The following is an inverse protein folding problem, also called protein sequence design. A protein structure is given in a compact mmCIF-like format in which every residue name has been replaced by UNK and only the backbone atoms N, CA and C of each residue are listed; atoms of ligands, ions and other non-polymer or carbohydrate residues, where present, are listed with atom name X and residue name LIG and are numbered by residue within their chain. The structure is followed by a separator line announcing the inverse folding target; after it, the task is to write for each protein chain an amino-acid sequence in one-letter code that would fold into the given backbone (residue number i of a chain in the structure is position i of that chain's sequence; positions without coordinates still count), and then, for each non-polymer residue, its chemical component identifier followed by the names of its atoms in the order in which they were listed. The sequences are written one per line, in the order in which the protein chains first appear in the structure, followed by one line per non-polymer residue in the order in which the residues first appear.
data_IF_873990571376
#
_entry.id   IF_873990571376
#
_cell.length_a   1.000
_cell.length_b   1.000
_cell.length_c   1.000
_cell.angle_alpha   90.00
_cell.angle_beta   90.00
_cell.angle_gamma   90.00
#
_symmetry.space_group_name_H-M   'P 1'
#
loop_
_entity.id
_entity.type
_entity.pdbx_description
1 polymer ?
#
# COMPACT_ATOMS: atom_id res chain seq x y z
N UNK A 1 -51.95 -30.48 13.00
CA UNK A 1 -51.43 -30.80 11.63
C UNK A 1 -51.09 -29.35 11.14
N UNK A 2 -51.03 -28.54 11.88
CA UNK A 2 -51.04 -26.91 11.48
C UNK A 2 -50.39 -25.94 12.65
N UNK A 3 -49.04 -26.17 12.51
CA UNK A 3 -47.83 -25.41 13.11
C UNK A 3 -46.51 -25.90 12.80
N UNK A 4 -46.44 -26.90 11.78
CA UNK A 4 -45.00 -26.80 11.46
C UNK A 4 -44.87 -26.23 9.77
N UNK A 5 -46.13 -25.50 9.09
CA UNK A 5 -45.40 -24.69 7.81
C UNK A 5 -45.18 -23.29 8.29
N UNK A 6 -45.55 -23.01 9.25
CA UNK A 6 -45.49 -21.05 9.72
C UNK A 6 -43.91 -20.82 9.85
N UNK A 7 -42.81 -21.68 10.31
CA UNK A 7 -41.66 -21.47 11.01
C UNK A 7 -40.39 -21.61 9.81
N UNK A 8 -41.02 -22.25 8.54
CA UNK A 8 -40.17 -22.28 7.31
C UNK A 8 -40.30 -21.28 6.48
N UNK A 9 -40.89 -20.37 6.51
CA UNK A 9 -41.07 -18.62 6.20
C UNK A 9 -40.46 -17.48 6.82
N UNK A 10 -39.68 -17.78 8.07
CA UNK A 10 -39.09 -16.43 8.95
C UNK A 10 -37.78 -16.40 8.55
N UNK A 11 -36.90 -17.68 7.58
CA UNK A 11 -35.53 -17.99 7.24
C UNK A 11 -35.28 -17.24 5.65
N UNK A 12 -35.72 -16.68 5.25
CA UNK A 12 -35.83 -16.32 4.05
C UNK A 12 -35.87 -14.72 3.69
N UNK A 13 -35.82 -13.57 4.83
CA UNK A 13 -35.65 -12.34 4.76
C UNK A 13 -34.69 -11.44 5.63
N UNK A 14 -33.48 -12.25 5.63
CA UNK A 14 -32.16 -11.10 5.81
C UNK A 14 -31.73 -10.99 4.26
N UNK A 15 -32.44 -10.15 3.44
CA UNK A 15 -32.08 -9.72 2.32
C UNK A 15 -31.11 -8.30 2.44
N UNK A 16 -29.80 -8.79 2.05
CA UNK A 16 -28.89 -7.74 1.70
C UNK A 16 -28.43 -6.99 2.93
N UNK A 17 -27.43 -7.40 3.91
CA UNK A 17 -26.40 -6.80 4.36
C UNK A 17 -25.20 -6.51 3.06
N UNK A 18 -25.47 -5.19 2.39
CA UNK A 18 -24.09 -5.54 1.35
C UNK A 18 -22.90 -6.16 0.97
N UNK A 19 -22.69 -6.95 0.41
CA UNK A 19 -21.78 -8.34 0.20
C UNK A 19 -20.19 -7.34 0.36
N UNK A 20 -19.35 -7.66 0.91
CA UNK A 20 -17.94 -7.19 1.50
C UNK A 20 -17.66 -7.41 0.09
N UNK A 21 -17.20 -6.43 -0.60
CA UNK A 21 -15.82 -6.61 -1.77
C UNK A 21 -14.75 -7.28 -1.58
N UNK A 22 -14.64 -8.71 -0.81
CA UNK A 22 -13.60 -9.53 -1.41
C UNK A 22 -12.63 -9.19 -2.17
N UNK A 23 -12.35 -8.73 -3.43
CA UNK A 23 -11.45 -8.46 -4.77
C UNK A 23 -11.49 -7.11 -4.20
N UNK A 24 -11.83 -6.18 -3.04
CA UNK A 24 -10.45 -5.08 -3.16
C UNK A 24 -9.79 -5.10 -1.95
N UNK A 25 -10.48 -6.29 -0.83
CA UNK A 25 -8.81 -6.68 0.10
C UNK A 25 -8.20 -7.22 -0.74
N UNK A 26 -8.46 -7.88 -1.64
CA UNK A 26 -6.70 -8.40 -2.83
C UNK A 26 -6.27 -7.29 -3.19
N UNK A 27 -6.77 -6.53 -4.03
CA UNK A 27 -6.53 -5.40 -4.35
C UNK A 27 -5.63 -4.31 -3.12
N UNK A 28 -5.45 -3.66 -2.54
CA UNK A 28 -5.15 -3.61 -0.93
C UNK A 28 -3.63 -4.77 -0.94
N UNK A 29 -4.42 -5.99 -0.52
CA UNK A 29 -3.11 -6.86 0.15
C UNK A 29 -2.08 -7.21 -1.05
N UNK A 30 -1.97 -7.06 -2.72
CA UNK A 30 -1.31 -7.08 -3.43
C UNK A 30 -0.72 -5.61 -3.30
N UNK A 31 -1.00 -4.44 -4.08
CA UNK A 31 -0.78 -3.39 -3.47
C UNK A 31 0.56 -3.06 -2.58
N UNK A 32 0.05 -4.01 -1.41
CA UNK A 32 1.25 -3.45 0.24
C UNK A 32 1.94 -4.81 -0.59
N UNK A 33 2.22 -6.12 -0.84
CA UNK A 33 3.20 -6.85 -1.02
C UNK A 33 3.91 -6.28 -2.38
N UNK A 34 3.33 -5.68 -3.58
CA UNK A 34 4.08 -5.02 -4.27
C UNK A 34 4.79 -3.82 -3.80
N UNK A 35 4.47 -3.50 -2.52
CA UNK A 35 5.15 -2.18 -1.89
C UNK A 35 6.65 -2.86 -1.00
N UNK A 36 6.50 -3.59 -0.67
CA UNK A 36 7.52 -4.41 -0.16
C UNK A 36 8.79 -5.15 -1.06
N UNK A 37 8.20 -5.92 -2.20
CA UNK A 37 9.41 -6.17 -3.06
C UNK A 37 9.91 -5.09 -3.89
N UNK A 38 8.78 -3.67 -4.34
CA UNK A 38 9.60 -2.16 -3.91
C UNK A 38 10.70 -1.83 -3.35
N UNK A 39 10.75 -2.12 -2.41
CA UNK A 39 11.67 -1.81 -1.26
C UNK A 39 13.05 -2.38 -1.22
N UNK A 40 12.34 -3.95 -1.21
CA UNK A 40 13.48 -4.95 -1.55
C UNK A 40 14.28 -4.42 -2.55
N UNK A 41 13.37 -4.37 -3.92
CA UNK A 41 14.29 -3.85 -5.30
C UNK A 41 15.63 -2.10 -5.02
N UNK A 42 15.55 -1.72 -4.22
CA UNK A 42 15.90 -0.11 -3.92
C UNK A 42 17.80 -0.19 -3.65
N UNK A 43 18.12 -1.32 -3.36
CA UNK A 43 19.69 -1.88 -3.10
C UNK A 43 20.11 -2.51 -4.47
N UNK A 44 19.27 -2.85 -5.53
CA UNK A 44 19.59 -3.45 -6.85
C UNK A 44 19.54 -2.39 -7.68
N UNK A 45 19.40 -1.77 -7.87
CA UNK A 45 19.49 -0.17 -8.87
C UNK A 45 20.96 -0.17 -9.13
N UNK A 46 21.01 -0.05 -10.59
CA UNK A 46 22.30 -0.06 -11.35
C UNK A 46 23.05 2.15 -11.07
N UNK A 47 22.32 2.63 -10.20
CA UNK A 47 22.55 3.96 -9.42
C UNK A 47 22.54 4.22 -8.68
N UNK A 48 23.25 4.58 -7.95
CA UNK A 48 23.51 4.82 -6.49
C UNK A 48 22.45 5.94 -6.16
N UNK A 49 21.52 5.95 -5.37
CA UNK A 49 20.26 6.64 -5.43
C UNK A 49 19.99 7.33 -3.88
N UNK A 50 20.99 7.21 -3.06
CA UNK A 50 21.00 7.50 -1.73
C UNK A 50 20.93 6.48 -0.64
N UNK A 51 20.34 5.20 -1.06
CA UNK A 51 19.50 4.25 -0.64
C UNK A 51 21.14 3.96 0.67
N UNK A 52 20.29 3.03 2.04
CA UNK A 52 21.34 2.87 2.95
C UNK A 52 22.39 1.71 2.53
N UNK A 53 22.32 1.38 1.58
CA UNK A 53 23.47 0.24 0.58
C UNK A 53 23.20 0.00 -0.60
N UNK A 54 24.00 -0.09 -1.53
CA UNK A 54 23.71 -0.73 -2.82
C UNK A 54 24.57 -2.16 -3.04
N UNK A 55 23.77 -2.88 -3.69
CA UNK A 55 24.53 -4.15 -3.68
C UNK A 55 25.44 -4.36 -4.30
N UNK A 56 26.03 -5.33 -4.85
CA UNK A 56 27.73 -5.57 -5.94
C UNK A 56 26.58 -6.25 -7.16
N UNK A 57 25.63 -6.77 -7.30
CA UNK A 57 24.84 -7.29 -8.09
C UNK A 57 23.43 -6.32 -8.55
N UNK A 58 23.22 -5.89 -9.62
CA UNK A 58 22.13 -4.54 -9.48
C UNK A 58 21.73 -4.79 -11.27
N UNK A 59 20.78 -4.44 -11.55
CA UNK A 59 20.12 -5.14 -12.93
C UNK A 59 18.77 -3.71 -13.21
N UNK A 60 19.66 -3.40 -14.42
CA UNK A 60 17.94 -2.58 -15.16
C UNK A 60 16.72 -3.11 -15.27
N UNK A 61 16.80 -4.37 -15.08
CA UNK A 61 15.04 -4.98 -15.02
C UNK A 61 14.47 -4.63 -13.68
N UNK A 62 15.14 -4.38 -12.14
CA UNK A 62 14.49 -3.20 -11.40
C UNK A 62 14.35 -2.15 -11.40
N UNK A 63 15.29 -1.34 -12.48
CA UNK A 63 14.38 -0.40 -12.25
C UNK A 63 13.41 -0.65 -13.59
N UNK A 64 12.91 -0.79 -14.31
CA UNK A 64 11.89 -1.16 -15.04
C UNK A 64 10.68 -1.36 -14.15
N UNK A 65 10.58 -2.61 -13.29
CA UNK A 65 9.89 -2.58 -12.28
C UNK A 65 9.68 -1.48 -11.39
N UNK A 66 10.66 -1.01 -10.79
CA UNK A 66 10.63 0.20 -9.70
C UNK A 66 9.39 1.16 -10.18
N UNK A 67 10.07 1.44 -11.71
CA UNK A 67 9.23 2.97 -12.37
C UNK A 67 7.78 2.63 -12.46
N UNK A 68 7.17 1.09 -12.82
CA UNK A 68 5.84 0.44 -13.51
C UNK A 68 5.62 0.68 -11.86
N UNK A 69 6.01 -0.27 -10.97
CA UNK A 69 5.70 0.18 -9.40
C UNK A 69 5.10 0.75 -8.95
N UNK A 70 5.75 2.31 -9.17
CA UNK A 70 5.72 3.47 -8.19
C UNK A 70 4.77 3.83 -8.87
N UNK A 71 4.67 4.12 -10.47
CA UNK A 71 3.40 4.99 -10.78
C UNK A 71 1.85 4.51 -10.40
N UNK A 72 1.38 3.11 -9.87
CA UNK A 72 0.25 3.15 -9.19
C UNK A 72 -0.41 2.70 -8.21
N UNK A 73 1.05 2.12 -7.73
CA UNK A 73 0.96 1.09 -5.51
C UNK A 73 0.48 2.56 -5.03
N UNK A 74 1.02 3.97 -4.95
CA UNK A 74 0.09 4.69 -3.67
C UNK A 74 -1.36 4.77 -4.07
N UNK A 75 -1.61 5.28 -5.26
CA UNK A 75 -2.86 5.77 -5.93
C UNK A 75 -3.52 4.86 -5.89
N UNK A 76 -3.56 3.46 -6.20
CA UNK A 76 -4.24 2.34 -5.81
C UNK A 76 -4.43 2.71 -4.00
N UNK A 77 -3.85 2.78 -3.12
CA UNK A 77 -3.84 2.97 -1.74
C UNK A 77 -4.98 3.89 -1.43
N UNK A 78 -4.39 5.05 -2.17
CA UNK A 78 -5.44 6.21 -1.62
C UNK A 78 -6.80 6.35 -2.39
N UNK A 79 -6.65 5.57 -3.58
CA UNK A 79 -8.25 5.21 -4.35
C UNK A 79 -8.96 4.12 -2.92
N UNK A 80 -8.29 3.42 -2.55
CA UNK A 80 -9.38 2.28 -1.64
C UNK A 80 -9.07 2.91 -0.45
N UNK A 81 -8.44 3.89 -0.03
CA UNK A 81 -8.83 4.58 1.46
C UNK A 81 -9.20 5.58 1.46
N UNK A 82 -10.14 6.44 0.43
CA UNK A 82 -10.93 7.05 -0.19
C UNK A 82 -12.65 6.10 0.21
N UNK A 83 -12.53 4.94 -0.85
CA UNK A 83 -13.69 4.15 -0.70
C UNK A 83 -14.23 3.71 0.77
N UNK A 84 -12.84 3.04 1.66
CA UNK A 84 -13.39 2.57 2.89
C UNK A 84 -13.63 3.73 3.87
N UNK A 85 -12.78 5.07 3.70
CA UNK A 85 -13.24 5.95 4.24
C UNK A 85 -15.08 6.54 4.30
N UNK A 86 -15.41 6.84 3.20
CA UNK A 86 -16.59 6.70 2.98
C UNK A 86 -17.91 5.94 3.48
N UNK A 87 -17.22 4.86 3.36
CA UNK A 87 -18.03 3.37 4.05
C UNK A 87 -18.25 3.83 5.66
N UNK A 88 -16.89 3.90 6.48
CA UNK A 88 -16.60 4.15 7.64
C UNK A 88 -17.56 5.23 8.28
N UNK A 89 -17.35 6.20 7.57
CA UNK A 89 -18.02 7.74 8.04
C UNK A 89 -19.47 7.69 7.86
N UNK A 90 -20.23 7.17 6.83
CA UNK A 90 -21.78 6.65 6.77
C UNK A 90 -22.12 5.64 7.72
N UNK A 91 -20.90 4.96 8.38
CA UNK A 91 -21.89 3.42 8.85
C UNK A 91 -21.94 3.94 11.02
N UNK A 92 -20.55 4.91 11.05
CA UNK A 92 -19.84 5.50 12.42
C UNK A 92 -20.73 6.79 12.79
N UNK A 93 -20.66 7.14 11.62
CA UNK A 93 -21.03 8.53 12.35
C UNK A 93 -19.58 9.22 12.02
N UNK A 94 -19.87 10.71 12.01
CA UNK A 94 -18.37 11.64 11.83
C UNK A 94 -17.74 11.62 13.47
N UNK A 95 -17.96 11.45 14.51
CA UNK A 95 -17.19 11.60 15.78
C UNK A 95 -16.23 10.54 15.83
N UNK A 96 -17.03 9.20 15.82
CA UNK A 96 -16.38 7.83 15.64
C UNK A 96 -15.36 7.98 14.48
N UNK A 97 -15.41 8.31 13.09
CA UNK A 97 -14.91 7.77 12.30
C UNK A 97 -13.65 8.88 12.51
N UNK A 98 -13.53 10.60 13.25
CA UNK A 98 -12.75 11.15 13.22
C UNK A 98 -11.54 10.33 14.52
N UNK A 99 -12.66 10.05 15.46
CA UNK A 99 -11.71 8.80 16.85
C UNK A 99 -10.65 7.84 16.22
N UNK A 100 -11.60 7.26 15.22
CA UNK A 100 -11.24 5.84 14.57
C UNK A 100 -10.11 6.19 13.33
N UNK A 101 -9.69 7.68 12.65
CA UNK A 101 -8.31 8.16 11.87
C UNK A 101 -7.38 8.61 12.97
N UNK A 102 -7.77 8.99 14.03
CA UNK A 102 -6.60 9.47 15.48
C UNK A 102 -6.03 8.41 15.38
N UNK A 103 -6.75 7.40 16.06
CA UNK A 103 -6.16 6.10 16.72
C UNK A 103 -5.18 5.21 15.79
N UNK A 104 -5.81 5.19 14.65
CA UNK A 104 -5.21 4.16 13.44
C UNK A 104 -4.49 5.34 12.29
N UNK A 105 -4.24 6.12 13.12
CA UNK A 105 -3.38 7.05 11.77
C UNK A 105 -1.91 7.58 12.16
N UNK A 106 -2.86 8.88 13.58
CA UNK A 106 -2.03 9.63 13.98
C UNK A 106 -1.27 9.34 15.13
N UNK A 107 -2.08 8.23 15.67
CA UNK A 107 -0.91 7.17 16.79
C UNK A 107 0.09 6.63 16.19
N UNK A 108 -0.30 5.51 15.70
CA UNK A 108 0.76 4.70 14.83
C UNK A 108 1.49 5.44 13.96
N UNK A 109 1.68 6.42 13.33
CA UNK A 109 2.12 7.45 12.77
C UNK A 109 3.39 7.79 14.42
N UNK A 110 3.09 8.91 15.13
CA UNK A 110 3.79 9.05 15.95
C UNK A 110 4.53 8.05 16.83
N UNK A 111 4.10 6.86 17.13
CA UNK A 111 4.51 5.94 18.13
C UNK A 111 5.27 5.26 17.51
N UNK A 112 5.11 5.05 16.25
CA UNK A 112 5.40 4.04 15.06
C UNK A 112 7.01 4.83 14.54
N UNK A 113 7.03 6.06 14.38
CA UNK A 113 8.38 7.21 14.19
C UNK A 113 9.14 6.53 15.01
N UNK A 114 8.81 7.26 16.74
CA UNK A 114 9.82 7.18 17.63
C UNK A 114 10.33 5.58 17.60
N UNK A 115 9.78 4.43 17.39
CA UNK A 115 10.17 3.09 17.69
C UNK A 115 10.71 3.02 16.43
N UNK A 116 10.25 3.17 15.19
CA UNK A 116 10.79 2.58 13.71
C UNK A 116 12.11 3.36 13.26
N UNK A 117 11.78 4.82 13.05
CA UNK A 117 12.76 6.00 12.57
C UNK A 117 14.28 5.46 13.37
N UNK A 118 14.74 5.25 14.32
CA UNK A 118 15.95 4.46 15.05
C UNK A 118 16.34 3.27 14.13
N UNK A 119 15.64 2.11 14.23
CA UNK A 119 15.70 1.09 13.63
C UNK A 119 15.82 1.29 11.60
N UNK A 120 15.46 2.06 11.36
CA UNK A 120 15.63 2.69 9.97
C UNK A 120 17.42 3.11 10.20
N UNK A 121 17.25 3.88 10.53
CA UNK A 121 18.64 5.22 10.73
C UNK A 121 19.90 3.82 11.10
N UNK A 122 19.45 2.76 11.46
CA UNK A 122 20.52 1.63 11.73
C UNK A 122 20.81 1.11 11.00
N UNK A 123 19.89 1.06 9.71
CA UNK A 123 20.24 0.77 8.72
C UNK A 123 21.15 1.32 7.78
N UNK A 124 20.65 2.46 7.59
CA UNK A 124 21.94 3.55 6.96
C UNK A 124 23.56 3.78 7.64
N UNK A 125 23.32 3.68 8.87
CA UNK A 125 24.98 3.30 9.65
C UNK A 125 25.39 2.40 9.30
N UNK A 126 24.68 0.77 9.45
CA UNK A 126 25.50 -0.16 9.17
C UNK A 126 25.94 -0.23 7.48
N UNK A 127 24.91 0.43 6.91
CA UNK A 127 25.21 0.05 5.20
C UNK A 127 26.10 0.90 4.69
N UNK A 128 26.44 2.04 5.39
CA UNK A 128 27.29 3.16 5.07
C UNK A 128 29.02 2.42 5.84
N UNK A 129 29.06 1.79 6.93
CA UNK A 129 30.03 0.86 7.80
C UNK A 129 30.56 -0.25 6.65
N UNK A 130 29.18 -1.09 5.87
CA UNK A 130 29.65 -1.93 5.05
C UNK A 130 30.70 -1.39 3.94
N UNK A 131 30.18 -0.34 3.40
CA UNK A 131 31.17 0.04 2.51
C UNK A 131 32.88 0.27 2.69
N UNK A 132 32.75 0.17 3.83
CA UNK A 132 34.11 0.27 4.47
C UNK A 132 34.88 -1.15 5.08
N UNK A 133 34.08 -2.08 4.58
CA UNK A 133 34.34 -3.25 5.15
C UNK A 133 34.20 -3.69 6.68
N UNK A 134 33.70 -2.38 7.46
CA UNK A 134 33.83 -2.38 8.70
C UNK A 134 31.90 -2.87 9.89
N UNK A 135 31.49 -3.46 9.13
CA UNK A 135 30.14 -3.50 9.51
C UNK A 135 29.68 -4.16 11.01
N UNK A 136 29.52 -2.38 11.58
CA UNK A 136 29.80 -2.98 13.49
C UNK A 136 27.82 -2.83 13.52
N UNK A 137 27.14 -3.80 14.28
CA UNK A 137 25.45 -4.11 14.10
C UNK A 137 25.47 -3.37 15.74
N UNK A 138 26.53 -3.05 16.60
CA UNK A 138 25.59 -3.04 17.89
C UNK A 138 26.22 -1.51 17.67
N UNK A 139 27.17 -0.89 17.23
CA UNK A 139 27.15 0.83 16.96
C UNK A 139 26.13 1.18 16.25
N UNK A 140 26.11 0.23 14.98
CA UNK A 140 24.30 0.80 13.97
C UNK A 140 23.44 1.21 15.13
N UNK A 141 23.12 -0.15 15.77
CA UNK A 141 21.97 -0.22 16.72
C UNK A 141 21.74 1.23 17.39
N UNK A 142 23.28 1.85 17.85
CA UNK A 142 22.93 2.48 19.49
C UNK A 142 23.12 3.64 18.64
N UNK A 143 23.69 3.82 17.32
CA UNK A 143 24.04 5.13 17.00
C UNK A 143 22.41 5.41 16.42
N UNK A 144 21.82 4.70 15.71
CA UNK A 144 20.29 4.52 15.77
C UNK A 144 19.33 4.98 16.38
N UNK A 145 19.38 4.88 17.67
CA UNK A 145 18.81 5.52 18.86
C UNK A 145 19.62 6.48 19.35
N UNK A 146 20.70 6.67 19.13
CA UNK A 146 21.76 8.25 19.67
C UNK A 146 20.85 9.58 18.56
N UNK A 147 20.35 9.05 17.27
CA UNK A 147 19.87 9.78 16.26
C UNK A 147 18.23 10.36 16.81
N UNK A 148 17.83 10.15 17.66
CA UNK A 148 16.56 10.86 18.80
C UNK A 148 17.34 11.75 19.20
N UNK A 149 18.57 11.85 19.93
CA UNK A 149 18.97 13.62 20.61
C UNK A 149 19.25 14.33 19.29
N UNK A 150 19.33 14.22 18.28
CA UNK A 150 19.15 15.28 17.06
C UNK A 150 17.87 16.57 16.92
N UNK A 151 17.12 15.36 17.74
CA UNK A 151 15.68 16.76 17.55
C UNK A 151 15.37 17.62 17.96
N UNK A 152 15.15 18.71 17.13
CA UNK A 152 13.93 18.72 16.07
C UNK A 152 14.30 18.23 14.71
N UNK A 153 16.03 18.46 14.76
CA UNK A 153 16.74 18.35 13.25
C UNK A 153 16.17 17.17 12.31
N UNK A 154 15.64 17.05 10.95
CA UNK A 154 15.16 15.89 10.61
C UNK A 154 13.81 15.43 11.08
N UNK A 155 12.56 16.30 11.68
CA UNK A 155 11.44 15.36 12.52
C UNK A 155 11.21 14.42 11.14
N UNK A 156 10.55 13.71 11.17
CA UNK A 156 9.86 12.69 10.14
C UNK A 156 10.57 13.36 8.38
N UNK A 157 11.76 13.54 8.94
CA UNK A 157 12.53 13.27 7.05
C UNK A 157 13.09 11.74 7.37
N UNK A 158 13.21 11.45 6.09
CA UNK A 158 13.78 9.89 5.56
C UNK A 158 12.32 9.20 6.06
N UNK A 159 11.15 8.99 6.46
CA UNK A 159 10.18 8.26 7.03
C UNK A 159 9.14 7.55 5.91
N UNK A 160 9.45 6.56 5.56
CA UNK A 160 8.45 5.56 5.39
C UNK A 160 7.06 5.94 5.50
N UNK A 161 6.59 6.36 6.95
CA UNK A 161 5.03 6.70 7.46
C UNK A 161 4.80 7.86 6.75
N UNK A 162 4.97 8.51 5.90
CA UNK A 162 4.81 9.69 5.18
C UNK A 162 3.36 9.46 4.37
N UNK A 163 2.55 7.94 3.96
CA UNK A 163 1.48 7.68 3.89
C UNK A 163 0.66 7.98 4.84
N UNK A 164 1.02 7.50 5.85
CA UNK A 164 -0.03 8.07 6.90
C UNK A 164 -0.32 9.20 6.98
N UNK A 165 0.81 10.10 6.79
CA UNK A 165 0.69 12.05 7.34
C UNK A 165 -0.03 12.17 6.40
N UNK A 166 0.02 12.07 5.02
CA UNK A 166 -0.50 11.94 3.87
C UNK A 166 -2.33 12.05 4.17
N UNK A 167 -2.73 10.70 4.71
CA UNK A 167 -3.63 10.07 4.97
C UNK A 167 -4.32 10.72 5.91
N UNK A 168 -4.06 11.24 7.06
CA UNK A 168 -4.19 12.13 8.27
C UNK A 168 -4.59 13.42 7.13
N UNK A 169 -3.94 14.00 6.71
CA UNK A 169 -3.99 15.95 6.26
C UNK A 169 -5.27 14.96 5.19
N UNK A 170 -5.02 14.25 4.06
CA UNK A 170 -5.74 14.16 3.03
C UNK A 170 -7.10 13.78 3.88
N UNK A 171 -7.60 13.13 4.84
CA UNK A 171 -8.81 12.97 5.77
C UNK A 171 -9.47 14.11 6.13
N UNK A 172 -8.54 14.71 6.76
CA UNK A 172 -8.65 16.10 7.31
C UNK A 172 -9.47 17.63 6.66
N UNK A 173 -8.64 17.46 5.62
CA UNK A 173 -8.94 17.99 4.39
C UNK A 173 -10.80 17.91 3.52
N UNK A 174 -10.99 16.79 3.68
CA UNK A 174 -11.84 16.49 2.83
C UNK A 174 -13.21 16.31 3.84
N UNK A 175 -12.91 16.10 5.35
CA UNK A 175 -13.87 16.32 6.05
C UNK A 175 -14.15 17.83 6.41
N UNK A 176 -13.44 18.74 6.40
CA UNK A 176 -13.36 20.32 6.56
C UNK A 176 -13.95 20.76 5.37
N UNK A 177 -13.83 20.42 4.38
CA UNK A 177 -14.42 20.77 3.05
C UNK A 177 -15.98 20.18 3.00
N UNK A 178 -16.35 18.65 3.20
CA UNK A 178 -16.96 19.31 3.76
C UNK A 178 -18.35 19.39 4.75
N UNK A 179 -17.25 19.69 5.80
CA UNK A 179 -18.34 20.51 6.84
C UNK A 179 -18.68 21.92 6.50
N UNK A 180 -17.62 23.01 5.69
CA UNK A 180 -18.04 23.82 5.12
C UNK A 180 -19.10 24.35 4.25
N UNK A 181 -19.11 22.97 3.42
CA UNK A 181 -20.16 22.88 2.71
C UNK A 181 -21.93 22.41 2.88
N UNK A 182 -21.69 22.05 4.09
CA UNK A 182 -23.58 21.11 5.05
C UNK A 182 -23.03 22.66 5.46
N UNK A 183 -22.89 23.97 5.71
CA UNK A 183 -23.15 24.52 6.22
C UNK A 183 -24.25 25.71 5.33
N UNK A 184 -23.78 25.18 4.13
CA UNK A 184 -24.44 26.53 2.91
C UNK A 184 -25.74 25.51 2.36
N UNK A 185 -25.88 24.33 3.19
CA UNK A 185 -27.66 23.87 3.01
C UNK A 185 -27.80 23.58 0.98
N UNK A 186 -28.48 24.60 0.67
CA UNK A 186 -28.56 24.12 -0.54
C UNK A 186 -27.39 24.02 -1.61
N UNK A 187 -26.11 24.82 -1.39
CA UNK A 187 -25.22 24.57 -1.99
C UNK A 187 -24.37 23.04 -2.10
N UNK A 188 -24.51 22.51 -0.89
CA UNK A 188 -24.11 21.17 -0.17
C UNK A 188 -24.64 19.94 -1.47
N UNK A 189 -26.28 20.28 -1.39
CA UNK A 189 -26.97 19.42 -1.71
C UNK A 189 -26.73 19.20 -3.73
N UNK A 190 -26.69 20.67 -4.25
CA UNK A 190 -26.24 20.79 -5.64
C UNK A 190 -24.84 20.43 -6.21
N UNK A 191 -24.05 20.64 -5.13
CA UNK A 191 -22.29 20.16 -5.27
C UNK A 191 -22.77 19.12 -5.67
N UNK A 192 -23.04 17.86 -4.33
CA UNK A 192 -23.23 16.81 -4.76
C UNK A 192 -23.40 15.96 -5.13
N UNK A 193 -25.00 16.64 -6.35
CA UNK A 193 -25.23 15.77 -7.28
C UNK A 193 -24.94 16.38 -8.52
N UNK A 194 -23.97 17.43 -8.86
CA UNK A 194 -23.11 17.35 -9.83
C UNK A 194 -21.67 16.84 -9.90
N UNK A 195 -21.40 16.32 -8.67
CA UNK A 195 -19.98 15.61 -8.40
C UNK A 195 -20.54 13.78 -8.76
N UNK A 196 -22.01 13.52 -8.01
CA UNK A 196 -22.67 12.07 -8.50
C UNK A 196 -22.80 12.56 -10.17
N UNK A 197 -23.11 13.15 -10.44
CA UNK A 197 -23.56 13.27 -11.91
C UNK A 197 -21.79 12.94 -12.98
N UNK A 198 -21.18 13.95 -12.64
CA UNK A 198 -19.79 13.45 -13.26
C UNK A 198 -18.85 12.57 -12.93
N UNK A 199 -19.06 11.94 -11.68
CA UNK A 199 -18.34 10.57 -11.66
C UNK A 199 -18.88 9.74 -12.51
N UNK A 200 -20.23 9.67 -12.57
CA UNK A 200 -21.01 8.81 -13.06
C UNK A 200 -20.82 8.83 -14.92
N UNK A 201 -20.76 9.89 -15.23
CA UNK A 201 -20.85 10.39 -16.43
C UNK A 201 -19.11 9.97 -17.10
N UNK A 202 -18.02 10.00 -15.98
CA UNK A 202 -16.41 9.91 -16.23
C UNK A 202 -16.66 8.19 -16.29
N UNK A 203 -17.39 7.72 -15.74
CA UNK A 203 -17.76 5.85 -15.22
C UNK A 203 -17.91 5.13 -16.69
N UNK A 204 -18.86 6.39 -17.69
CA UNK A 204 -19.26 5.58 -18.39
C UNK A 204 -18.47 6.09 -19.52
N UNK A 205 -17.67 7.07 -19.62
CA UNK A 205 -17.26 7.48 -20.77
C UNK A 205 -16.01 6.76 -21.32
N UNK A 206 -15.73 6.41 -22.95
CA UNK A 206 -14.23 5.66 -23.25
C UNK A 206 -13.34 6.30 -23.07
N UNK A 207 -13.11 8.05 -22.97
CA UNK A 207 -12.31 8.72 -22.49
C UNK A 207 -12.03 9.31 -21.35
N UNK A 208 -12.30 8.59 -20.38
CA UNK A 208 -12.33 8.83 -19.20
C UNK A 208 -10.82 8.84 -18.70
N UNK A 209 -9.87 7.87 -18.76
CA UNK A 209 -8.56 7.94 -19.13
C UNK A 209 -8.04 9.48 -18.95
N UNK A 210 -8.05 9.68 -20.56
CA UNK A 210 -7.42 10.85 -20.60
C UNK A 210 -8.04 11.99 -20.26
N UNK A 211 -9.32 11.98 -19.63
CA UNK A 211 -9.97 13.31 -18.82
C UNK A 211 -9.06 13.25 -17.64
N UNK A 212 -8.95 12.33 -16.89
CA UNK A 212 -8.10 11.90 -15.42
C UNK A 212 -6.65 12.21 -15.73
N UNK A 213 -6.21 11.92 -16.93
CA UNK A 213 -4.58 11.42 -16.99
C UNK A 213 -3.87 13.29 -17.19
N UNK A 214 -5.34 14.24 -17.95
CA UNK A 214 -4.27 15.52 -18.22
C UNK A 214 -4.36 16.13 -16.96
N UNK A 215 -5.08 16.74 -15.93
CA UNK A 215 -4.97 17.46 -15.23
C UNK A 215 -4.17 16.46 -14.10
N UNK A 216 -4.02 14.80 -14.02
CA UNK A 216 -2.66 14.47 -13.75
C UNK A 216 -1.27 14.91 -13.84
N UNK A 217 -0.95 14.92 -15.04
CA UNK A 217 -0.02 15.14 -16.22
C UNK A 217 0.02 16.62 -15.61
N UNK A 218 -0.87 17.42 -15.73
CA UNK A 218 -0.24 18.62 -15.24
C UNK A 218 0.19 19.19 -13.96
N UNK A 219 -0.46 18.47 -13.14
CA UNK A 219 0.07 18.31 -11.74
C UNK A 219 1.81 17.94 -11.45
N UNK A 220 2.07 16.98 -12.26
CA UNK A 220 3.62 15.53 -12.03
C UNK A 220 4.50 17.03 -12.91
N UNK A 221 4.30 17.89 -13.74
CA UNK A 221 4.83 19.16 -13.81
C UNK A 221 5.51 19.59 -13.22
N UNK A 222 4.87 19.98 -12.17
CA UNK A 222 5.24 20.58 -10.77
C UNK A 222 6.47 20.28 -9.30
N UNK A 223 6.20 18.16 -10.17
CA UNK A 223 7.13 17.42 -9.49
C UNK A 223 8.99 17.48 -9.27
N UNK A 224 9.48 17.21 -8.64
CA UNK A 224 10.89 17.21 -8.93
C UNK A 224 11.57 16.96 -10.04
N UNK A 225 11.08 15.12 -9.73
CA UNK A 225 11.34 14.30 -10.99
C UNK A 225 10.21 14.29 -11.73
N UNK A 226 10.47 13.90 -13.13
CA UNK A 226 9.64 13.90 -13.96
C UNK A 226 7.98 12.56 -13.70
N UNK A 227 8.57 11.94 -12.77
CA UNK A 227 7.78 10.65 -12.13
C UNK A 227 7.29 11.42 -10.98
N UNK A 228 6.17 10.13 -10.12
CA UNK A 228 5.51 11.15 -8.87
C UNK A 228 6.61 11.14 -7.57
N UNK A 229 6.82 11.59 -6.94
CA UNK A 229 7.82 12.29 -6.08
C UNK A 229 7.33 11.77 -4.94
N UNK A 230 8.10 11.39 -3.82
CA UNK A 230 8.09 10.43 -2.73
C UNK A 230 8.29 11.83 -1.37
N UNK A 231 7.07 12.03 -0.63
CA UNK A 231 7.34 12.95 0.60
C UNK A 231 7.47 12.83 1.72
N UNK A 232 8.78 12.21 1.38
CA UNK A 232 9.81 11.49 2.68
C UNK A 232 10.57 13.29 3.27
N UNK A 233 10.31 14.28 2.80
CA UNK A 233 11.38 15.31 3.35
C UNK A 233 10.89 15.67 4.54
N UNK A 234 9.94 15.63 5.32
CA UNK A 234 9.57 16.22 6.67
C UNK A 234 8.13 16.34 6.84
N UNK A 235 7.39 17.46 7.66
CA UNK A 235 6.27 17.96 7.61
C UNK A 235 6.00 18.75 6.32
N UNK A 236 6.17 19.75 6.13
CA UNK A 236 5.84 20.23 4.66
C UNK A 236 5.34 19.59 3.90
N UNK A 237 3.81 19.79 3.37
CA UNK A 237 3.35 19.10 2.19
C UNK A 237 3.65 19.47 1.07
N UNK A 238 4.00 18.43 0.61
CA UNK A 238 4.63 18.67 -1.16
C UNK A 238 3.26 18.90 -1.59
N UNK A 239 2.51 19.68 -2.28
CA UNK A 239 1.59 20.41 -2.36
C UNK A 239 1.10 19.35 -4.03
N UNK A 240 1.68 19.78 -5.05
CA UNK A 240 1.26 18.07 -6.02
C UNK A 240 1.40 16.80 -5.51
N UNK A 241 1.83 16.28 -4.91
CA UNK A 241 1.70 15.20 -3.92
C UNK A 241 0.35 15.31 -3.40
N UNK A 242 -0.39 16.25 -2.90
CA UNK A 242 -0.73 15.95 -1.82
C UNK A 242 -2.61 16.49 -3.04
N UNK A 243 -2.53 16.96 -3.88
CA UNK A 243 -3.03 16.99 -4.87
C UNK A 243 -3.66 15.33 -5.90
N UNK A 244 -2.30 15.12 -6.21
CA UNK A 244 -2.30 13.42 -6.87
C UNK A 244 -3.43 12.51 -5.55
N UNK A 245 -2.82 11.86 -4.55
CA UNK A 245 -3.40 11.56 -3.62
C UNK A 245 -4.32 11.73 -3.05
N UNK A 246 -4.83 12.93 -2.71
CA UNK A 246 -5.82 13.59 -2.37
C UNK A 246 -7.36 13.16 -3.47
N UNK A 247 -6.89 13.44 -4.88
CA UNK A 247 -7.69 13.06 -6.09
C UNK A 247 -8.37 12.04 -6.12
N UNK A 248 -7.55 10.69 -6.25
CA UNK A 248 -7.53 9.46 -5.32
C UNK A 248 -8.59 9.17 -4.81
N UNK A 249 -7.93 9.61 -3.63
CA UNK A 249 -8.81 9.52 -2.41
C UNK A 249 -10.47 10.02 -2.71
N UNK A 250 -10.12 11.07 -2.91
CA UNK A 250 -11.79 11.79 -3.48
C UNK A 250 -12.70 10.99 -3.91
N UNK A 251 -11.88 10.54 -5.52
CA UNK A 251 -12.54 9.61 -6.46
C UNK A 251 -13.17 8.06 -5.52
N UNK A 252 -12.71 8.02 -5.04
CA UNK A 252 -12.59 6.56 -4.28
C UNK A 252 -13.46 6.74 -3.19
N UNK A 253 -13.47 7.97 -2.54
CA UNK A 253 -15.02 8.34 -1.84
C UNK A 253 -16.28 8.33 -2.72
N UNK A 254 -15.91 8.86 -3.56
CA UNK A 254 -17.12 8.92 -4.56
C UNK A 254 -17.64 7.86 -5.15
N UNK A 255 -16.98 6.88 -5.60
CA UNK A 255 -16.90 5.63 -6.38
C UNK A 255 -17.73 4.66 -4.60
N UNK A 256 -17.33 5.10 -3.84
CA UNK A 256 -18.15 4.12 -2.92
C UNK A 256 -19.37 4.81 -2.40
N UNK A 257 -19.92 6.04 -2.54
CA UNK A 257 -21.14 6.45 -2.70
C UNK A 257 -21.86 5.93 -4.18
N UNK A 258 -21.34 5.61 -5.40
CA UNK A 258 -22.31 5.14 -6.58
C UNK A 258 -21.35 3.26 -6.61
N UNK A 259 -21.64 2.81 -5.29
CA UNK A 259 -21.17 1.63 -5.81
C UNK A 259 -21.00 0.68 -7.07
N UNK A 260 -21.74 0.79 -7.60
CA UNK A 260 -21.74 0.36 -9.03
C UNK A 260 -20.80 0.72 -10.03
N UNK A 261 -20.07 1.88 -9.67
CA UNK A 261 -19.25 2.55 -10.30
C UNK A 261 -17.77 2.26 -10.85
N UNK A 262 -17.55 1.69 -9.56
CA UNK A 262 -16.40 0.85 -9.65
C UNK A 262 -16.16 -0.63 -10.66
N UNK A 263 -17.44 -0.69 -11.14
CA UNK A 263 -17.41 -2.18 -11.89
C UNK A 263 -17.26 -1.29 -13.35
N UNK A 264 -17.38 -0.60 -13.59
CA UNK A 264 -17.61 0.60 -15.16
C UNK A 264 -15.64 0.94 -14.83
N UNK A 265 -15.62 1.18 -14.09
CA UNK A 265 -13.61 1.60 -13.75
C UNK A 265 -13.08 0.57 -13.61
N UNK A 266 -13.38 -0.63 -13.37
CA UNK A 266 -12.65 -1.65 -13.11
C UNK A 266 -12.97 -2.64 -14.76
N UNK A 267 -13.43 -1.95 -15.34
CA UNK A 267 -14.07 -3.47 -16.64
C UNK A 267 -12.44 -3.55 -17.62
N UNK A 268 -11.74 -4.88 -17.92
CA UNK A 268 -10.44 -5.08 -18.28
C UNK A 268 -10.76 -4.85 -20.09
N UNK A 269 -10.80 -3.51 -20.56
CA UNK A 269 -11.11 -3.00 -21.99
C UNK A 269 -9.46 -3.41 -22.32
N UNK A 270 -9.25 -3.95 -23.90
CA UNK A 270 -8.15 -3.68 -24.88
C UNK A 270 -7.68 -2.55 -24.62
N UNK A 271 -8.08 -1.35 -24.60
CA UNK A 271 -7.68 0.00 -24.78
C UNK A 271 -6.86 0.35 -23.47
N UNK A 272 -7.03 -0.21 -22.23
CA UNK A 272 -6.54 -0.06 -21.27
C UNK A 272 -5.41 -0.89 -21.28
N UNK A 273 -5.17 -1.83 -21.60
CA UNK A 273 -4.23 -2.96 -21.77
C UNK A 273 -3.20 -1.85 -23.04
N UNK A 274 -3.74 -1.45 -23.74
CA UNK A 274 -2.91 -1.17 -24.85
C UNK A 274 -1.96 0.16 -23.94
N UNK A 275 -3.31 0.98 -23.43
CA UNK A 275 -2.95 2.66 -22.73
C UNK A 275 -1.58 2.38 -21.76
N UNK A 276 -1.74 1.34 -20.74
CA UNK A 276 -1.15 0.82 -20.06
C UNK A 276 0.29 0.09 -20.23
N UNK A 277 0.32 -0.77 -21.88
CA UNK A 277 1.57 -0.74 -22.48
C UNK A 277 2.31 -0.08 -23.29
N UNK A 278 1.69 0.98 -23.84
CA UNK A 278 2.46 2.19 -24.82
C UNK A 278 2.86 3.06 -23.44
N UNK A 279 2.31 3.80 -22.84
CA UNK A 279 2.47 4.13 -21.43
C UNK A 279 3.92 3.57 -20.94
N UNK A 280 4.01 2.92 -20.48
CA UNK A 280 5.22 1.92 -19.64
C UNK A 280 6.20 2.03 -21.13
N UNK A 281 6.10 2.06 -22.19
CA UNK A 281 6.72 1.95 -23.36
C UNK A 281 7.89 3.33 -23.37
N UNK A 282 6.62 4.39 -23.78
CA UNK A 282 7.04 5.40 -24.07
C UNK A 282 8.12 6.19 -22.44
N UNK A 283 7.28 5.80 -21.16
CA UNK A 283 8.40 6.06 -19.72
C UNK A 283 9.57 6.11 -19.80
N UNK A 284 9.66 4.32 -20.34
CA UNK A 284 11.07 3.69 -20.23
C UNK A 284 11.73 3.87 -20.81
N UNK A 285 11.48 4.23 -22.13
CA UNK A 285 11.73 5.00 -23.35
C UNK A 285 12.74 6.54 -23.05
N UNK A 286 11.80 7.13 -22.30
CA UNK A 286 11.65 8.91 -22.42
C UNK A 286 12.26 9.15 -21.13
N UNK A 287 12.54 8.54 -20.08
CA UNK A 287 13.28 8.88 -18.84
C UNK A 287 14.70 8.67 -18.39
N UNK A 288 15.29 8.24 -19.77
CA UNK A 288 17.12 8.37 -19.66
C UNK A 288 17.36 10.57 -20.22
N UNK A 289 16.05 10.90 -20.84
CA UNK A 289 16.47 12.13 -21.31
C UNK A 289 16.15 13.11 -20.14
N UNK A 290 15.64 12.87 -18.86
CA UNK A 290 15.51 13.63 -17.68
C UNK A 290 16.94 14.01 -16.63
N UNK A 291 17.49 13.15 -17.50
CA UNK A 291 19.18 13.49 -16.88
C UNK A 291 20.07 14.37 -17.80
N UNK A 292 19.65 14.75 -19.10
CA UNK A 292 20.22 15.58 -19.79
C UNK A 292 19.30 16.60 -20.38
N UNK A 293 19.15 17.55 -19.26
CA UNK A 293 18.50 19.41 -19.68
C UNK A 293 19.24 19.70 -20.78
N UNK A 294 19.73 19.37 -21.18
CA UNK A 294 20.75 20.46 -22.50
C UNK A 294 19.91 19.30 -23.98
N UNK A 295 19.56 18.13 -23.69
CA UNK A 295 18.47 17.85 -24.57
C UNK A 295 17.75 18.60 -25.12
N UNK A 296 17.99 18.79 -26.89
CA UNK A 296 17.06 19.44 -27.80
C UNK A 296 15.59 19.49 -27.75
N UNK A 297 15.28 17.95 -26.94
CA UNK A 297 13.41 17.47 -27.10
C UNK A 297 13.44 17.82 -25.80
N UNK A 298 14.08 17.76 -24.77
CA UNK A 298 13.57 18.36 -23.37
C UNK A 298 12.50 18.09 -22.82
N UNK A 299 11.62 19.47 -23.26
CA UNK A 299 10.61 19.89 -22.70
C UNK A 299 9.51 18.63 -24.07
N UNK A 300 9.95 18.85 -24.83
CA UNK A 300 8.73 17.78 -25.66
C UNK A 300 8.83 16.22 -25.13
N UNK A 301 9.97 15.77 -24.63
CA UNK A 301 9.81 14.28 -23.64
C UNK A 301 9.59 14.67 -22.53
N UNK A 302 9.37 15.59 -21.82
CA UNK A 302 9.09 15.85 -20.29
C UNK A 302 7.49 15.73 -20.21
N UNK A 303 7.00 17.05 -21.48
CA UNK A 303 5.58 16.39 -21.66
C UNK A 303 4.66 15.36 -21.83
N UNK A 304 5.65 14.32 -22.74
CA UNK A 304 5.37 12.80 -23.58
C UNK A 304 5.49 12.10 -22.52
N UNK A 305 6.15 12.31 -21.48
CA UNK A 305 6.26 11.48 -20.46
C UNK A 305 5.33 11.44 -19.53
N UNK A 306 5.02 12.58 -18.66
CA UNK A 306 4.09 13.13 -17.52
C UNK A 306 2.78 12.56 -18.31
N UNK A 307 2.35 12.64 -19.84
CA UNK A 307 1.00 12.23 -19.86
C UNK A 307 1.17 10.55 -19.75
N UNK A 308 2.43 10.07 -20.40
CA UNK A 308 2.46 8.62 -20.26
C UNK A 308 2.71 8.11 -18.87
N UNK A 309 2.94 9.02 -18.36
CA UNK A 309 3.05 8.33 -16.91
C UNK A 309 1.69 8.80 -16.10
N UNK A 310 0.90 9.48 -16.43
CA UNK A 310 -0.85 9.83 -15.69
C UNK A 310 -1.54 8.51 -16.81
N UNK A 311 -1.32 8.19 -17.67
CA UNK A 311 -1.97 7.71 -18.58
C UNK A 311 -1.67 5.92 -18.29
N UNK A 312 -0.45 5.53 -17.54
CA UNK A 312 0.11 4.05 -17.16
C UNK A 312 -0.76 3.81 -15.51
N UNK A 313 -0.59 5.17 -15.05
CA UNK A 313 -1.02 5.47 -13.59
C UNK A 313 -2.51 4.63 -13.68
N UNK A 314 -3.35 5.56 -14.24
CA UNK A 314 -4.75 5.55 -14.10
C UNK A 314 -5.07 4.00 -14.95
N UNK A 315 -4.25 3.80 -15.82
CA UNK A 315 -4.52 2.38 -16.14
C UNK A 315 -4.41 0.89 -15.18
N UNK A 316 -3.04 1.61 -14.61
CA UNK A 316 -2.80 0.48 -14.01
C UNK A 316 -3.35 -0.06 -12.59
N UNK A 317 -4.20 1.32 -12.14
CA UNK A 317 -5.09 1.30 -10.87
C UNK A 317 -6.44 0.59 -11.27
N UNK A 318 -6.80 0.64 -12.61
CA UNK A 318 -8.26 0.32 -12.30
C UNK A 318 -8.03 -1.14 -13.30
N UNK A 319 -6.64 -1.39 -14.11
CA UNK A 319 -6.78 -2.82 -14.66
C UNK A 319 -6.59 -3.62 -13.22
N UNK A 320 -5.75 -3.72 -12.08
CA UNK A 320 -5.48 -4.07 -11.20
C UNK A 320 -6.55 -4.52 -10.12
N UNK A 321 -8.16 -3.56 -9.93
CA UNK A 321 -8.82 -3.68 -9.42
C UNK A 321 -9.59 -4.59 -10.29
N UNK A 322 -9.57 -4.12 -11.59
CA UNK A 322 -10.42 -5.16 -12.32
C UNK A 322 -9.87 -6.69 -12.52
N UNK A 323 -8.42 -7.08 -12.73
CA UNK A 323 -7.86 -8.37 -12.19
C UNK A 323 -8.40 -8.94 -10.91
N UNK A 324 -8.48 -8.37 -10.30
CA UNK A 324 -8.87 -9.23 -8.49
C UNK A 324 -10.63 -9.14 -8.60
N UNK A 325 -11.08 -8.21 -8.96
CA UNK A 325 -12.66 -8.29 -9.31
C UNK A 325 -13.07 -9.51 -10.03
N UNK A 326 -12.44 -10.23 -11.38
CA UNK A 326 -12.38 -11.38 -12.07
C UNK A 326 -11.35 -12.21 -11.53
N UNK A 327 -10.34 -12.47 -10.66
CA UNK A 327 -9.73 -13.89 -9.88
C UNK A 327 -10.34 -13.58 -8.56
N UNK A 328 -10.92 -12.55 -7.75
CA UNK A 328 -10.84 -13.05 -5.98
C UNK A 328 -12.59 -12.46 -5.76
N UNK A 329 -13.29 -12.92 -6.20
CA UNK A 329 -14.93 -12.80 -6.11
C UNK A 329 -15.58 -13.75 -5.26
N UNK A 330 -15.05 -14.38 -4.70
CA UNK A 330 -15.20 -15.48 -3.66
C UNK A 330 -14.20 -15.18 -2.15
N UNK A 331 -15.08 -15.31 -1.23
CA UNK A 331 -14.32 -15.42 -0.07
C UNK A 331 -13.11 -16.12 0.40
N UNK A 332 -11.95 -15.57 0.63
CA UNK A 332 -10.79 -15.99 0.33
C UNK A 332 -10.12 -16.04 2.02
N UNK A 333 -9.98 -17.06 2.86
CA UNK A 333 -9.01 -16.69 4.06
C UNK A 333 -7.80 -16.34 4.11
N UNK A 334 -6.90 -16.56 3.16
CA UNK A 334 -5.23 -16.27 3.12
C UNK A 334 -5.82 -14.89 2.49
N UNK A 335 -6.34 -14.40 1.73
CA UNK A 335 -6.19 -13.00 1.62
C UNK A 335 -6.72 -12.23 2.45
N UNK A 336 -7.80 -12.74 2.86
CA UNK A 336 -8.41 -11.79 3.66
C UNK A 336 -7.40 -12.03 5.11
N UNK A 337 -6.35 -12.62 5.23
CA UNK A 337 -5.54 -12.70 6.62
C UNK A 337 -4.08 -11.59 6.28
N UNK A 338 -4.11 -11.54 4.60
CA UNK A 338 -2.98 -10.83 4.68
C UNK A 338 -3.36 -9.53 4.02
N UNK A 339 -4.69 -9.32 3.90
CA UNK A 339 -5.37 -8.01 3.63
C UNK A 339 -5.45 -7.27 5.23
N UNK A 340 -5.46 -7.92 6.52
CA UNK A 340 -5.63 -7.84 7.77
C UNK A 340 -4.48 -7.81 7.90
N UNK A 341 -3.38 -8.17 8.04
CA UNK A 341 -1.80 -8.18 8.47
C UNK A 341 -1.39 -6.88 7.52
N UNK A 342 -1.91 -6.13 6.92
CA UNK A 342 -1.35 -5.77 5.89
C UNK A 342 -1.21 -4.08 6.61
N UNK A 343 -1.84 -3.45 7.84
CA UNK A 343 -1.49 -2.20 8.17
C UNK A 343 0.00 -2.77 8.92
N UNK A 344 0.26 -3.79 9.51
CA UNK A 344 1.05 -3.78 10.36
C UNK A 344 2.29 -4.73 9.55
N UNK A 345 1.97 -4.82 8.11
CA UNK A 345 3.68 -5.39 7.85
C UNK A 345 4.11 -4.40 7.16
N UNK A 346 3.15 -2.96 6.58
CA UNK A 346 3.57 -1.27 6.10
C UNK A 346 4.28 -0.82 7.25
N UNK A 347 3.95 -1.23 8.57
CA UNK A 347 4.69 -0.14 9.31
C UNK A 347 5.94 -1.01 9.50
N UNK A 348 6.70 -2.57 9.62
CA UNK A 348 7.43 -3.22 10.61
C UNK A 348 8.10 -3.41 9.12
N UNK A 349 7.63 -3.37 7.60
CA UNK A 349 8.87 -3.89 6.63
C UNK A 349 10.14 -2.92 6.26
N UNK A 350 10.32 -2.24 6.49
CA UNK A 350 11.23 -1.34 5.94
C UNK A 350 12.54 -1.53 6.64
N UNK A 351 12.36 -1.37 8.53
CA UNK A 351 13.79 -1.71 8.75
C UNK A 351 14.40 -2.77 8.38
N UNK A 352 13.61 -4.35 8.40
CA UNK A 352 13.34 -5.49 7.80
C UNK A 352 14.41 -5.39 6.69
N UNK A 353 13.95 -5.36 5.68
CA UNK A 353 14.59 -4.90 4.33
C UNK A 353 15.61 -4.38 4.44
N UNK A 354 16.16 -3.15 4.40
CA UNK A 354 16.94 -2.46 4.94
C UNK A 354 17.99 -3.23 5.26
N UNK A 355 18.22 -3.70 6.90
CA UNK A 355 19.06 -4.79 7.53
C UNK A 355 19.23 -6.05 6.44
N UNK A 356 18.25 -6.76 6.11
CA UNK A 356 18.53 -7.68 5.19
C UNK A 356 19.10 -7.18 3.73
N UNK A 357 19.04 -6.41 3.44
CA UNK A 357 19.65 -5.66 2.23
C UNK A 357 21.13 -5.35 2.58
N UNK A 358 21.40 -4.88 3.50
CA UNK A 358 22.68 -4.59 3.84
C UNK A 358 23.46 -6.34 4.19
N UNK A 359 22.82 -7.20 5.06
CA UNK A 359 23.46 -8.40 5.61
C UNK A 359 24.11 -9.03 4.07
N UNK A 360 23.37 -9.14 2.84
CA UNK A 360 23.09 -9.71 1.54
C UNK A 360 24.17 -8.83 0.79
N UNK A 361 24.22 -7.36 0.94
CA UNK A 361 24.96 -6.52 0.07
C UNK A 361 26.21 -7.38 -1.27
N UNK A 362 26.68 -7.89 -0.41
CA UNK A 362 28.86 -8.04 -0.96
C UNK A 362 28.58 -9.83 -0.98
N UNK A 363 27.66 -10.24 -1.04
CA UNK A 363 27.17 -11.65 -1.36
C UNK A 363 27.43 -11.94 -2.69
N UNK A 364 28.32 -13.06 -3.68
CA UNK A 364 28.71 -13.15 -4.54
C UNK A 364 27.33 -14.01 -5.34
N UNK A 365 26.32 -13.31 -5.11
CA UNK A 365 24.96 -13.68 -5.63
C UNK A 365 23.91 -13.01 -6.54
N UNK A 366 23.61 -13.65 -7.66
CA UNK A 366 22.07 -12.91 -8.69
C UNK A 366 21.77 -12.08 -7.59
N UNK A 367 21.51 -10.93 -8.19
CA UNK A 367 20.46 -9.99 -7.17
C UNK A 367 19.19 -10.85 -7.68
N UNK A 368 18.45 -11.67 -8.57
CA UNK A 368 16.73 -12.25 -7.75
C UNK A 368 16.82 -12.80 -7.36
N UNK A 369 18.01 -13.90 -7.17
CA UNK A 369 18.22 -14.60 -5.48
C UNK A 369 17.97 -14.02 -3.96
N UNK A 370 18.85 -12.85 -3.90
CA UNK A 370 19.11 -11.94 -3.27
C UNK A 370 17.55 -11.39 -3.02
N UNK A 371 16.68 -11.01 -4.02
CA UNK A 371 15.56 -9.95 -4.02
C UNK A 371 14.48 -11.14 -3.41
N UNK A 372 14.73 -12.20 -4.03
CA UNK A 372 13.21 -13.36 -3.76
C UNK A 372 13.96 -13.89 -2.06
N UNK A 373 15.07 -13.79 -1.24
CA UNK A 373 15.23 -14.17 0.08
C UNK A 373 14.63 -12.64 0.59
N UNK A 374 15.14 -11.32 0.51
CA UNK A 374 14.74 -10.70 1.25
C UNK A 374 13.42 -10.12 1.37
N UNK A 375 12.83 -10.33 0.56
CA UNK A 375 10.90 -10.47 -0.04
C UNK A 375 10.51 -11.47 0.88
N UNK A 376 10.60 -12.71 0.70
CA UNK A 376 10.48 -13.91 1.76
C UNK A 376 10.85 -13.22 2.86
N UNK A 377 11.55 -13.92 3.05
CA UNK A 377 11.79 -13.09 4.83
C UNK A 377 11.23 -12.15 5.75
N UNK A 378 11.66 -10.87 4.80
CA UNK A 378 10.87 -9.58 5.26
C UNK A 378 8.62 -9.99 5.22
N UNK A 379 8.17 -10.35 4.55
CA UNK A 379 7.06 -10.68 4.19
C UNK A 379 6.88 -12.28 4.97
N UNK A 380 7.46 -13.18 5.53
CA UNK A 380 7.18 -13.98 6.50
C UNK A 380 7.71 -13.57 8.35
N UNK A 381 8.67 -12.66 8.45
CA UNK A 381 8.49 -12.08 9.43
C UNK A 381 7.18 -11.28 10.32
N UNK A 382 7.17 -10.48 9.17
CA UNK A 382 6.09 -9.09 9.11
C UNK A 382 4.83 -10.14 9.58
N UNK A 383 4.12 -11.35 8.66
CA UNK A 383 3.06 -12.00 9.18
C UNK A 383 3.48 -12.67 10.40
N UNK A 384 4.49 -12.85 10.69
CA UNK A 384 4.96 -13.33 11.95
C UNK A 384 4.79 -12.55 13.31
N UNK A 385 4.93 -11.63 13.38
CA UNK A 385 4.98 -10.55 14.21
C UNK A 385 3.40 -10.04 14.08
N UNK A 386 3.07 -9.97 13.13
CA UNK A 386 1.40 -9.58 13.40
C UNK A 386 0.24 -10.25 14.01
N UNK A 387 0.38 -11.66 13.66
CA UNK A 387 -0.48 -12.87 14.06
C UNK A 387 0.47 -12.75 15.90
N UNK A 388 1.56 -12.92 16.16
CA UNK A 388 2.43 -13.16 17.74
C UNK A 388 1.74 -11.79 18.58
N UNK A 389 1.92 -10.51 17.53
CA UNK A 389 2.32 -9.03 18.53
C UNK A 389 0.58 -8.33 18.79
N UNK A 390 0.35 -8.34 17.04
CA UNK A 390 -0.92 -7.92 16.95
C UNK A 390 -2.21 -8.30 17.27
N UNK A 391 -1.85 -9.37 16.28
CA UNK A 391 -3.76 -9.76 16.05
C UNK A 391 -4.85 -9.87 17.02
N UNK A 392 -3.89 -10.92 18.27
CA UNK A 392 -5.24 -11.10 19.20
C UNK A 392 -4.49 -9.53 20.59
N UNK A 393 -3.84 -9.09 20.37
CA UNK A 393 -3.46 -8.33 21.61
C UNK A 393 -4.43 -6.67 21.34
N UNK A 394 -3.96 -5.63 22.28
CA UNK A 394 -4.26 -4.37 22.42
C UNK A 394 -3.69 -3.51 20.95
N UNK A 395 -2.74 -4.05 20.33
CA UNK A 395 -2.12 -3.73 19.14
C UNK A 395 -3.30 -3.92 18.33
N UNK A 396 -3.53 -5.19 17.93
CA UNK A 396 -4.44 -5.24 16.89
C UNK A 396 -6.26 -4.33 17.22
N UNK A 397 -6.10 -4.41 18.39
CA UNK A 397 -7.77 -3.41 18.47
C UNK A 397 -7.27 -2.24 17.97
N UNK A 398 -6.60 -1.97 18.46
CA UNK A 398 -5.89 -0.13 17.75
C UNK A 398 -5.34 -0.32 16.18
N UNK A 399 -5.24 -0.71 15.61
CA UNK A 399 -4.57 -0.96 14.42
C UNK A 399 -6.03 -1.65 13.57
N UNK A 400 -6.55 -2.32 14.32
CA UNK A 400 -7.80 -3.25 13.10
C UNK A 400 -8.78 -3.07 13.81
N UNK A 401 -9.44 -1.96 14.73
CA UNK A 401 -10.69 -2.08 15.03
C UNK A 401 -10.98 -3.21 16.02
N UNK A 402 -10.37 -4.77 15.78
CA UNK A 402 -10.67 -5.50 16.63
C UNK A 402 -9.98 -6.40 17.14
N UNK A 403 -9.86 -7.52 18.45
CA UNK A 403 -8.75 -8.22 18.72
C UNK A 403 -9.98 -9.54 17.64
N UNK A 404 -8.57 -10.21 16.98
CA UNK A 404 -8.97 -11.77 16.70
C UNK A 404 -8.20 -13.04 17.15
N UNK A 405 -8.59 -14.25 16.82
CA UNK A 405 -7.91 -15.18 17.48
C UNK A 405 -6.46 -15.53 16.26
N UNK A 406 -5.19 -16.02 17.38
CA UNK A 406 -3.92 -16.10 16.61
C UNK A 406 -4.17 -17.63 15.66
N UNK A 407 -4.19 -17.55 14.34
CA UNK A 407 -3.73 -18.95 13.37
C UNK A 407 -2.77 -19.31 13.18
N UNK A 408 -1.65 -18.77 13.32
CA UNK A 408 0.11 -19.84 13.03
C UNK A 408 0.28 -20.32 14.08
N UNK A 409 0.08 -19.68 15.45
CA UNK A 409 0.24 -20.65 16.64
C UNK A 409 -0.72 -21.62 16.73
N UNK A 410 -1.53 -21.41 16.04
CA UNK A 410 -2.61 -22.48 16.25
C UNK A 410 -2.35 -23.90 15.58
N UNK A 411 -2.09 -23.17 14.49
CA UNK A 411 -1.77 -24.29 13.48
C UNK A 411 -0.51 -24.93 13.63
N UNK A 412 0.88 -24.10 14.10
CA UNK A 412 1.58 -24.78 14.65
C UNK A 412 1.89 -26.10 15.74
N UNK A 413 1.34 -25.59 16.58
CA UNK A 413 0.77 -26.73 17.36
C UNK A 413 -0.25 -27.42 17.14
N UNK A 414 -1.21 -27.44 16.00
CA UNK A 414 -1.84 -28.34 15.74
C UNK A 414 -0.80 -29.70 14.59
N UNK A 415 -0.09 -28.85 14.13
CA UNK A 415 1.05 -29.93 13.22
C UNK A 415 1.32 -30.47 14.13
N UNK A 416 2.65 -29.88 15.04
CA UNK A 416 3.13 -30.86 15.97
C UNK A 416 2.85 -32.06 16.74
N UNK A 417 1.41 -31.49 17.40
CA UNK A 417 0.66 -32.53 18.35
C UNK A 417 -0.22 -33.39 16.87
N UNK A 418 -0.46 -33.54 15.67
CA UNK A 418 -0.66 -34.56 14.71
C UNK A 418 0.79 -35.21 14.05
N UNK A 419 1.99 -34.52 14.54
CA UNK A 419 3.25 -35.28 14.28
C UNK A 419 3.38 -36.09 15.26
N UNK A 420 3.07 -35.48 16.47
CA UNK A 420 3.46 -36.06 17.69
C UNK A 420 2.70 -37.79 18.00
N UNK A 421 1.17 -37.10 17.65
CA UNK A 421 0.69 -38.75 17.81
C UNK A 421 0.57 -39.61 16.53
N UNK A 422 1.23 -39.22 15.59
CA UNK A 422 2.03 -40.13 14.75
C UNK A 422 2.87 -40.67 14.66
N UNK A 423 3.84 -40.36 15.33
CA UNK A 423 5.26 -41.00 15.82
C UNK A 423 4.38 -41.78 16.98
N UNK A 424 3.88 -41.25 18.06
CA UNK A 424 2.99 -42.86 18.98
C UNK A 424 2.68 -43.83 18.51
N UNK A 425 1.79 -43.45 17.76
CA UNK A 425 1.17 -44.20 16.39
C UNK A 425 1.80 -45.51 16.05
N UNK A 426 2.85 -44.85 15.65
CA UNK A 426 4.08 -45.74 14.68
C UNK A 426 4.81 -46.40 15.51
N UNK A 427 5.19 -45.89 17.28
CA UNK A 427 5.75 -46.61 18.47
C UNK A 427 4.58 -47.83 19.42
N UNK A 428 3.30 -47.56 18.88
CA UNK A 428 2.20 -48.91 19.34
C UNK A 428 2.02 -50.01 18.68
N UNK A 429 2.52 -49.55 17.45
CA UNK A 429 2.50 -50.55 16.15
C UNK A 429 3.47 -51.63 16.28
N UNK A 430 5.08 -50.81 16.28
CA UNK A 430 6.17 -51.37 16.48
C UNK A 430 6.00 -52.58 17.83
N UNK A 431 5.37 -52.09 18.88
CA UNK A 431 5.57 -52.95 20.07
C UNK A 431 4.36 -53.93 20.11
N UNK A 432 3.80 -53.77 19.54
CA UNK A 432 2.46 -54.81 19.12
C UNK A 432 2.47 -55.71 18.04
N UNK A 433 3.69 -55.65 17.52
CA UNK A 433 4.40 -56.40 15.96
C UNK A 433 5.07 -57.25 16.82
N UNK A 434 5.70 -57.27 17.89
CA UNK A 434 6.95 -58.20 18.76
C UNK A 434 6.10 -58.68 20.11
#
# INVERSE_FOLDING_TARGET
MTLIAAERTFTSSHHAVGSRLDYLDATRAFALLLGIVFHACLSFMPIFMGWAVQDVSTSPLVAMFMTVSHSFRMETFFLLAGFFSHLTFHRRGAGEFVRSRVLRIAVPFVVGWFILHPLVVSGWIMGSASLRGDVDVWAGLLGGFQSLSTLPAGIFAGSHLWFLYYMAMITALVLAVRGLLTTTGSLHAKMVRRADTAVAWLANSPVSLFILAIPTAATLWFMRFWGMDTPDQGLQPNIPVLVIYGGFFVLGWMLSRQRELISQFARLTPQRWILAGLGIAAILLLGEIERDPGNPHYVAAHVAYSVSYALTMWSLVFLTIGVFKKLCQRPNAFIRYVADSSYWMYLVHLPVVVWLQVAVAELPLHWSLKLAFISTITIALSLFTYDLFVRSTFIGWVLNGRRRDRVMVSWVLSSIRYLWNRKQLRSLKLRAAR
#
